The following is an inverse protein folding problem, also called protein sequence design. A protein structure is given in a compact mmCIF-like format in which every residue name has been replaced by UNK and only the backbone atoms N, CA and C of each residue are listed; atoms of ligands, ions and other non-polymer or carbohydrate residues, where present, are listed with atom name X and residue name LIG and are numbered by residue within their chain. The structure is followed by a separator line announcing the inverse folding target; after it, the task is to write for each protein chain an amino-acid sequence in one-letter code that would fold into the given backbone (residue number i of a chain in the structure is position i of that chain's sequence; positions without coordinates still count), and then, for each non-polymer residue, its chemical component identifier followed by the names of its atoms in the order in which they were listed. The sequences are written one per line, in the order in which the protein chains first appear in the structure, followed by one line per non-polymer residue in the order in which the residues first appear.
data_IF_819752132724
#
_entry.id   IF_819752132724
#
_cell.length_a   1.000
_cell.length_b   1.000
_cell.length_c   1.000
_cell.angle_alpha   90.00
_cell.angle_beta   90.00
_cell.angle_gamma   90.00
#
_symmetry.space_group_name_H-M   'P 1'
#
loop_
_entity.id
_entity.type
_entity.pdbx_description
1 polymer ?
#
# COMPACT_ATOMS: atom_id res chain seq x y z
N UNK A 1 0.78 7.82 11.25
CA UNK A 1 0.61 8.82 10.36
C UNK A 1 -1.03 8.85 10.40
N UNK A 2 -1.59 9.46 10.99
CA UNK A 2 -3.29 10.25 11.16
C UNK A 2 -3.94 9.60 9.85
N UNK A 3 -4.70 9.34 10.22
CA UNK A 3 -5.86 8.64 9.06
C UNK A 3 -5.93 9.63 8.01
N UNK A 4 -6.24 9.14 6.57
CA UNK A 4 -6.14 10.51 5.47
C UNK A 4 -7.19 10.99 5.60
N UNK A 5 -7.81 12.18 5.29
CA UNK A 5 -8.94 12.97 5.13
C UNK A 5 -7.84 14.50 4.78
N UNK A 6 -7.56 14.22 3.57
CA UNK A 6 -7.00 15.70 3.53
C UNK A 6 -8.20 16.11 2.36
N UNK A 7 -8.37 17.50 2.25
CA UNK A 7 -9.36 18.07 0.75
C UNK A 7 -8.52 17.99 -0.39
N UNK A 8 -7.26 17.62 -0.95
CA UNK A 8 -6.76 17.02 -2.32
C UNK A 8 -6.12 15.89 -2.18
N UNK A 9 -6.94 15.43 -3.50
CA UNK A 9 -6.16 13.61 -3.25
C UNK A 9 -4.73 13.79 -3.61
N UNK A 10 -4.27 12.86 -3.28
CA UNK A 10 -2.65 12.86 -3.51
C UNK A 10 -1.96 12.61 -5.01
N UNK A 11 -2.96 12.30 -5.72
CA UNK A 11 -2.63 12.23 -7.58
C UNK A 11 -2.17 13.77 -7.80
N UNK A 12 -2.93 14.90 -6.94
CA UNK A 12 -3.44 16.07 -7.67
C UNK A 12 -1.90 16.91 -6.52
N UNK A 13 -1.98 16.52 -5.61
CA UNK A 13 -1.12 17.09 -4.57
C UNK A 13 -0.04 17.70 -5.10
N UNK A 14 0.86 18.76 -5.11
CA UNK A 14 1.88 19.38 -5.73
C UNK A 14 2.75 19.78 -4.59
N UNK A 15 2.61 19.89 -2.96
CA UNK A 15 3.58 20.38 -1.80
C UNK A 15 3.43 19.34 -0.78
N UNK A 16 4.45 19.49 -0.53
CA UNK A 16 5.23 18.57 0.57
C UNK A 16 4.03 18.94 1.54
N UNK A 17 3.64 17.49 2.72
CA UNK A 17 3.05 17.37 3.50
C UNK A 17 3.52 18.21 4.48
N UNK A 18 2.91 18.42 5.78
CA UNK A 18 2.60 19.18 6.62
C UNK A 18 3.72 18.18 7.91
N UNK A 19 2.63 17.26 7.97
CA UNK A 19 2.64 15.87 9.61
C UNK A 19 4.07 15.64 8.60
N UNK A 20 5.26 15.54 9.91
CA UNK A 20 6.09 15.03 9.69
C UNK A 20 6.44 13.24 9.92
N UNK A 21 5.36 12.65 10.61
CA UNK A 21 5.60 10.92 9.91
C UNK A 21 4.93 10.76 8.28
N UNK A 22 3.71 11.48 7.64
CA UNK A 22 3.95 11.63 6.35
C UNK A 22 5.10 11.68 5.31
N UNK A 23 5.58 12.79 5.90
CA UNK A 23 6.80 13.06 4.87
C UNK A 23 7.92 12.11 5.54
N UNK A 24 8.21 11.83 6.51
CA UNK A 24 9.64 10.76 6.19
C UNK A 24 8.64 9.17 5.52
N UNK A 25 7.82 8.92 5.78
CA UNK A 25 6.89 7.97 4.73
C UNK A 25 6.95 8.27 3.11
N UNK A 26 7.05 9.78 2.84
CA UNK A 26 6.62 9.82 1.58
C UNK A 26 8.63 9.88 1.23
N UNK A 27 9.35 10.37 1.74
CA UNK A 27 10.50 9.81 1.55
C UNK A 27 11.20 8.44 1.57
N UNK A 28 10.94 7.65 2.45
CA UNK A 28 11.29 6.29 2.40
C UNK A 28 10.66 5.52 0.92
N UNK A 29 9.82 6.12 0.87
CA UNK A 29 8.47 5.27 -0.37
C UNK A 29 9.42 5.50 -1.68
N UNK A 30 9.34 6.73 -1.88
CA UNK A 30 9.95 7.52 -2.87
C UNK A 30 11.37 7.22 -3.48
N UNK A 31 12.13 6.70 -2.26
CA UNK A 31 13.53 6.24 -2.41
C UNK A 31 13.65 4.32 -2.76
N UNK A 32 12.56 4.18 -2.82
CA UNK A 32 12.28 2.36 -2.90
C UNK A 32 12.47 2.37 -4.17
N UNK A 33 12.84 1.39 -4.90
CA UNK A 33 12.50 1.01 -6.39
C UNK A 33 11.85 0.03 -6.69
N UNK A 34 11.63 -1.06 -5.44
CA UNK A 34 10.12 -2.20 -5.73
C UNK A 34 9.58 -2.06 -4.30
N UNK A 35 8.62 -2.94 -3.78
CA UNK A 35 8.01 -3.14 -2.35
C UNK A 35 7.67 -4.56 -2.30
N UNK A 36 7.51 -4.92 -0.61
CA UNK A 36 6.79 -6.34 -0.48
C UNK A 36 6.14 -5.87 0.27
N UNK A 37 4.77 -5.83 -0.01
CA UNK A 37 3.66 -5.76 1.33
C UNK A 37 3.26 -6.67 2.20
N UNK A 38 3.58 -6.88 3.06
CA UNK A 38 2.97 -7.84 4.18
C UNK A 38 1.66 -7.32 5.06
N UNK A 39 0.91 -8.07 4.48
CA UNK A 39 -0.72 -8.29 5.39
C UNK A 39 -1.28 -9.03 6.31
N UNK A 40 -2.22 -8.80 7.27
CA UNK A 40 -3.21 -9.90 7.25
C UNK A 40 -4.33 -9.87 6.66
N UNK A 41 -5.22 -10.72 6.83
CA UNK A 41 -6.21 -10.40 6.35
C UNK A 41 -7.55 -10.17 7.57
N UNK A 42 -8.26 -8.67 7.54
CA UNK A 42 -9.34 -8.45 8.17
C UNK A 42 -10.48 -8.25 7.63
N UNK A 43 -11.89 -9.37 7.70
CA UNK A 43 -12.82 -8.92 6.88
C UNK A 43 -12.80 -8.80 5.23
N UNK A 44 -12.02 -9.62 4.83
CA UNK A 44 -11.81 -10.18 3.46
C UNK A 44 -10.92 -8.85 2.50
N UNK A 45 -10.07 -7.82 3.38
CA UNK A 45 -9.45 -7.14 2.78
C UNK A 45 -8.18 -7.14 3.93
N UNK A 46 -7.44 -5.97 3.59
CA UNK A 46 -6.48 -5.80 4.03
C UNK A 46 -6.03 -5.11 5.19
N UNK A 47 -5.09 -4.41 6.04
CA UNK A 47 -5.54 -3.68 7.38
C UNK A 47 -5.76 -2.70 7.30
N UNK A 48 -6.44 -1.50 8.02
CA UNK A 48 -7.25 -0.47 8.02
C UNK A 48 -5.02 0.61 7.95
N UNK A 49 -4.89 -0.12 8.28
CA UNK A 49 -2.98 0.87 8.67
C UNK A 49 -2.42 0.46 7.07
N UNK A 50 -2.22 -0.27 6.89
CA UNK A 50 -1.81 -0.30 5.25
C UNK A 50 -2.33 0.26 4.36
N UNK A 51 -4.09 0.33 4.18
CA UNK A 51 -4.59 1.11 3.33
C UNK A 51 -4.49 2.34 3.76
N UNK A 52 -4.62 2.78 4.73
CA UNK A 52 -4.26 4.10 5.05
C UNK A 52 -2.69 5.18 4.62
N UNK A 53 -1.69 4.00 4.52
CA UNK A 53 -0.33 4.04 4.00
C UNK A 53 -0.14 4.31 2.83
N UNK A 54 -1.39 3.38 2.01
CA UNK A 54 -1.29 3.45 0.35
C UNK A 54 -1.96 4.51 0.23
N UNK A 55 -3.02 5.10 0.90
CA UNK A 55 -3.75 6.43 0.41
C UNK A 55 -3.23 7.87 0.67
N UNK A 56 -2.08 7.80 1.50
CA UNK A 56 -1.75 9.00 1.84
C UNK A 56 -0.96 9.92 0.70
N UNK A 57 0.08 8.79 -0.42
CA UNK A 57 0.85 9.30 -1.12
C UNK A 57 0.25 8.64 -2.93
N UNK A 58 0.30 9.10 -3.89
CA UNK A 58 0.36 8.45 -4.61
C UNK A 58 1.54 8.34 -5.77
N UNK A 59 2.33 9.40 -6.44
CA UNK A 59 3.10 9.58 -7.39
C UNK A 59 4.35 8.43 -7.01
N UNK A 60 4.96 8.32 -5.53
CA UNK A 60 5.73 7.75 -5.13
C UNK A 60 6.15 6.02 -5.64
N UNK A 61 4.28 5.38 -5.76
CA UNK A 61 4.64 4.36 -5.87
C UNK A 61 4.42 4.31 -7.51
N UNK A 62 4.01 4.86 -8.28
CA UNK A 62 3.88 4.68 -9.76
C UNK A 62 5.25 3.62 -10.33
N UNK A 63 4.49 2.90 -11.31
CA UNK A 63 6.04 2.73 -11.99
C UNK A 63 6.87 1.60 -11.06
N UNK A 64 6.44 1.32 -9.87
CA UNK A 64 7.03 0.59 -9.41
C UNK A 64 6.89 -1.03 -9.26
N UNK A 65 7.48 -1.88 -8.80
CA UNK A 65 7.05 -3.34 -8.84
C UNK A 65 6.70 -3.67 -7.38
N UNK A 66 5.61 -4.57 -7.04
CA UNK A 66 5.66 -5.04 -5.72
C UNK A 66 4.88 -6.03 -5.73
N UNK A 67 4.97 -7.03 -4.24
CA UNK A 67 5.23 -8.50 -4.48
C UNK A 67 4.29 -8.50 -2.80
N UNK A 68 3.34 -9.20 -2.59
CA UNK A 68 2.65 -9.94 -1.62
C UNK A 68 3.08 -10.84 -0.58
N UNK A 69 3.15 -10.78 0.71
CA UNK A 69 3.06 -12.27 1.52
C UNK A 69 1.72 -11.53 2.77
N UNK A 70 1.23 -12.43 3.31
CA UNK A 70 0.12 -12.70 3.95
C UNK A 70 -0.12 -13.86 4.59
N UNK A 71 -1.08 -13.49 5.58
CA UNK A 71 -0.98 -14.43 6.54
C UNK A 71 -2.23 -14.40 7.28
N UNK A 72 -2.86 -15.96 7.87
CA UNK A 72 -4.59 -16.04 8.04
C UNK A 72 -4.79 -17.33 7.76
N UNK A 73 -5.96 -17.40 8.58
CA UNK A 73 -6.52 -18.33 8.26
C UNK A 73 -6.72 -19.29 6.84
N UNK A 74 -7.22 -18.42 5.74
CA UNK A 74 -6.87 -19.08 4.45
C UNK A 74 -6.17 -18.46 3.68
N UNK A 75 -4.92 -17.78 4.61
CA UNK A 75 -3.53 -17.50 4.10
C UNK A 75 -3.68 -15.90 3.58
N UNK A 76 -4.47 -15.56 4.07
CA UNK A 76 -5.27 -13.85 3.35
C UNK A 76 -5.08 -13.66 1.76
N UNK A 77 -5.69 -14.80 1.08
CA UNK A 77 -5.77 -14.60 -0.26
C UNK A 77 -6.49 -13.48 -0.62
N UNK A 78 -7.50 -13.60 -0.15
CA UNK A 78 -9.00 -11.93 -0.16
C UNK A 78 -7.89 -10.84 0.15
N UNK A 79 -7.27 -10.42 0.95
CA UNK A 79 -6.33 -9.32 1.36
C UNK A 79 -5.44 -9.14 -0.23
N UNK A 80 -4.57 -10.21 -0.12
CA UNK A 80 -3.72 -9.78 -1.56
C UNK A 80 -4.93 -9.81 -2.98
N UNK A 81 -5.53 -10.19 -3.24
CA UNK A 81 -6.80 -9.67 -4.15
C UNK A 81 -7.39 -8.68 -4.35
N UNK A 82 -7.35 -7.86 -2.83
CA UNK A 82 -8.00 -6.22 -2.81
C UNK A 82 -6.28 -5.48 -3.08
N UNK A 83 -5.67 -6.03 -2.79
CA UNK A 83 -4.17 -4.91 -2.56
C UNK A 83 -4.00 -5.15 -4.07
N UNK A 84 -4.06 -6.17 -4.66
CA UNK A 84 -3.84 -6.26 -6.51
C UNK A 84 -4.17 -5.22 -7.02
N UNK A 85 -5.56 -4.87 -6.71
CA UNK A 85 -6.53 -3.70 -7.45
C UNK A 85 -5.89 -2.33 -6.63
N UNK A 86 -5.48 -2.53 -5.52
CA UNK A 86 -5.02 -1.12 -5.26
C UNK A 86 -3.73 -1.00 -6.21
N UNK A 87 -3.02 -1.89 -6.18
CA UNK A 87 -2.03 -1.30 -6.92
C UNK A 87 -1.99 -0.77 -8.32
N UNK A 88 -2.70 -1.41 -8.76
CA UNK A 88 -3.18 -1.20 -10.37
C UNK A 88 -3.61 0.28 -10.40
N UNK A 89 -4.37 0.78 -9.53
CA UNK A 89 -4.86 2.35 -9.25
C UNK A 89 -4.06 3.05 -9.09
N UNK A 90 -2.92 2.57 -8.18
CA UNK A 90 -1.42 2.98 -7.77
C UNK A 90 -0.38 3.32 -8.73
N UNK A 91 -1.03 2.51 -9.73
CA UNK A 91 0.09 2.74 -10.94
C UNK A 91 1.35 1.77 -11.19
N UNK A 92 1.64 1.04 -10.18
CA UNK A 92 2.42 -0.44 -9.64
C UNK A 92 2.36 -1.45 -10.37
N UNK A 93 3.12 -2.13 -10.85
CA UNK A 93 3.61 -3.57 -11.30
C UNK A 93 3.36 -4.83 -10.18
N UNK A 94 2.51 -5.04 -10.04
CA UNK A 94 2.36 -6.25 -8.89
C UNK A 94 2.59 -7.26 -9.57
N UNK A 95 3.29 -8.55 -8.91
CA UNK A 95 4.06 -9.56 -9.54
C UNK A 95 3.10 -10.97 -9.45
N UNK A 96 2.75 -11.95 -10.52
CA UNK A 96 1.95 -12.66 -10.33
C UNK A 96 1.74 -13.78 -8.75
N UNK A 97 3.46 -14.12 -8.56
CA UNK A 97 3.19 -14.80 -7.24
C UNK A 97 3.11 -14.24 -6.07
N UNK A 98 2.89 -14.65 -5.44
CA UNK A 98 2.51 -14.14 -3.97
C UNK A 98 2.81 -15.69 -2.58
N UNK A 99 3.10 -14.89 -1.78
CA UNK A 99 3.64 -15.83 -0.43
C UNK A 99 2.09 -15.77 0.53
N UNK A 100 1.89 -17.06 1.06
CA UNK A 100 0.32 -17.46 1.39
C UNK A 100 0.45 -18.10 2.70
N UNK A 101 0.74 -17.56 4.24
CA UNK A 101 1.14 -18.12 5.31
C UNK A 101 -0.14 -18.86 6.11
N UNK A 102 -1.11 -19.78 5.86
CA UNK A 102 -2.04 -20.12 6.19
C UNK A 102 -1.77 -20.74 8.18
N UNK A 103 -2.75 -20.79 9.36
CA UNK A 103 -2.50 -20.68 10.07
C UNK A 103 -3.63 -20.07 11.08
#
# INVERSE_FOLDING_TARGET
MPFFNEPVSPSFKKEPYKNEAVARFTKKIEEGDAFVMVTPEYNHGTSGVLKNALDWIYPEWNNKPVAFVSYGSGGGARAIEQLRMNAVELQMAPIRAAVHIPG
#
